data_IF_736275624972
#
_entry.id   IF_736275624972
#
_cell.length_a   1.000
_cell.length_b   1.000
_cell.length_c   1.000
_cell.angle_alpha   90.00
_cell.angle_beta   90.00
_cell.angle_gamma   90.00
#
_symmetry.space_group_name_H-M   'P 1'
#
loop_
_entity.id
_entity.type
_entity.pdbx_description
1 polymer ?
#
# COMPACT_ATOMS: atom_id res chain seq x y z
N UNK A 1 -18.41 -0.49 23.67
CA UNK A 1 -17.73 0.35 22.81
C UNK A 1 -18.96 0.37 21.38
N UNK A 2 -19.54 1.49 20.93
CA UNK A 2 -20.17 1.75 20.37
C UNK A 2 -20.25 0.66 18.82
N UNK A 3 -21.04 0.18 17.68
CA UNK A 3 -20.20 -0.36 16.71
C UNK A 3 -20.11 1.35 15.79
N UNK A 4 -19.07 0.85 14.65
CA UNK A 4 -18.84 2.11 13.31
C UNK A 4 -20.07 2.09 12.67
N UNK A 5 -20.60 3.20 12.58
CA UNK A 5 -21.25 3.29 11.96
C UNK A 5 -21.43 3.52 10.46
N UNK A 6 -20.12 3.18 9.73
CA UNK A 6 -19.93 2.55 8.49
C UNK A 6 -18.30 2.07 8.28
N UNK A 7 -18.53 0.89 7.58
CA UNK A 7 -17.27 0.15 7.18
C UNK A 7 -16.45 -0.02 6.15
N UNK A 8 -15.12 0.15 5.81
CA UNK A 8 -14.83 0.09 4.68
C UNK A 8 -13.71 -1.42 4.49
N UNK A 9 -13.39 -1.61 3.63
CA UNK A 9 -12.59 -2.87 3.30
C UNK A 9 -11.35 -2.88 3.92
N UNK A 10 -10.49 -3.95 4.92
CA UNK A 10 -9.09 -4.06 5.59
C UNK A 10 -8.15 -3.25 4.48
N UNK A 11 -7.49 -2.52 5.30
CA UNK A 11 -6.13 -1.96 4.77
C UNK A 11 -6.38 -1.12 3.58
N UNK A 12 -7.57 -0.34 3.28
CA UNK A 12 -7.95 0.37 3.08
C UNK A 12 -7.43 1.97 3.91
N UNK A 13 -7.04 2.47 3.10
CA UNK A 13 -6.15 3.93 3.98
C UNK A 13 -6.68 5.09 3.70
N UNK A 14 -8.18 5.30 4.26
CA UNK A 14 -8.55 6.77 4.39
C UNK A 14 -8.04 7.98 4.74
N UNK A 15 -7.63 8.87 3.68
CA UNK A 15 -6.54 9.84 4.46
C UNK A 15 -7.40 11.46 4.20
N UNK A 16 -8.74 11.19 4.15
CA UNK A 16 -9.34 12.62 3.91
C UNK A 16 -11.47 12.59 3.64
N UNK A 17 -11.69 13.26 4.03
CA UNK A 17 -13.26 13.29 4.30
C UNK A 17 -13.75 14.94 4.01
N UNK A 18 -14.82 15.03 3.36
CA UNK A 18 -14.96 15.77 2.47
C UNK A 18 -17.03 15.60 2.87
N UNK A 19 -17.29 16.66 3.56
CA UNK A 19 -18.98 16.59 3.31
C UNK A 19 -19.36 17.39 2.42
N UNK A 20 -20.10 17.27 0.98
CA UNK A 20 -20.30 17.90 -0.04
C UNK A 20 -21.99 18.57 0.34
N UNK A 21 -21.01 20.28 -0.21
CA UNK A 21 -22.30 21.13 -0.21
C UNK A 21 -22.57 21.98 -1.53
N UNK A 22 -21.79 21.75 -2.32
CA UNK A 22 -21.87 22.12 -3.80
C UNK A 22 -23.38 21.65 -4.62
N UNK A 23 -23.49 22.10 -5.84
CA UNK A 23 -24.34 21.71 -6.95
C UNK A 23 -23.96 21.30 -7.98
N UNK A 24 -22.38 21.13 -8.50
CA UNK A 24 -21.61 20.85 -9.49
C UNK A 24 -22.08 19.64 -9.88
N UNK A 25 -22.22 18.40 -9.27
CA UNK A 25 -22.60 16.83 -8.90
C UNK A 25 -24.36 16.85 -8.55
N UNK A 26 -24.67 15.65 -9.52
CA UNK A 26 -26.44 15.37 -9.59
C UNK A 26 -26.61 15.35 -7.66
N UNK A 27 -27.98 15.76 -7.52
CA UNK A 27 -27.98 16.55 -6.38
C UNK A 27 -28.04 15.86 -5.39
N UNK A 28 -28.36 14.42 -5.67
CA UNK A 28 -28.24 12.62 -4.78
C UNK A 28 -26.33 12.73 -3.52
N UNK A 29 -25.64 13.90 -4.42
CA UNK A 29 -24.23 13.54 -3.84
C UNK A 29 -24.25 14.93 -2.56
N UNK A 30 -25.30 16.00 -2.60
CA UNK A 30 -25.20 16.88 -1.48
C UNK A 30 -25.28 16.53 -0.10
N UNK A 31 -25.08 17.12 0.83
CA UNK A 31 -24.89 16.10 2.36
C UNK A 31 -24.78 15.09 2.45
N UNK A 32 -24.07 14.13 1.52
CA UNK A 32 -23.21 13.05 1.53
C UNK A 32 -21.72 13.10 1.83
N UNK A 33 -20.79 12.09 2.23
CA UNK A 33 -19.33 12.35 2.27
C UNK A 33 -18.41 11.83 1.38
N UNK A 34 -18.15 12.59 0.49
CA UNK A 34 -16.53 11.98 0.02
C UNK A 34 -15.22 11.46 0.90
N UNK A 35 -14.76 10.58 0.72
CA UNK A 35 -13.61 10.28 1.19
C UNK A 35 -12.96 10.04 0.39
N UNK A 36 -11.05 9.80 0.58
CA UNK A 36 -10.32 9.88 -0.30
C UNK A 36 -9.40 8.56 0.11
N UNK A 37 -9.20 7.37 -1.05
CA UNK A 37 -8.26 6.27 0.07
C UNK A 37 -6.98 6.36 -1.41
N UNK A 38 -6.24 6.30 -0.60
CA UNK A 38 -4.52 6.24 -0.82
C UNK A 38 -4.16 5.48 -1.05
N UNK A 39 -4.81 4.10 -0.90
CA UNK A 39 -4.39 2.86 -1.27
C UNK A 39 -3.53 2.30 -0.31
N UNK A 40 -3.49 0.93 -0.16
CA UNK A 40 -2.59 0.12 0.53
C UNK A 40 -1.62 0.23 0.75
N UNK A 41 -0.75 -0.05 1.50
CA UNK A 41 1.22 -0.43 1.49
C UNK A 41 1.37 -1.41 2.33
N UNK A 42 0.79 -2.37 2.79
CA UNK A 42 0.99 -3.55 3.09
C UNK A 42 -0.71 -4.37 2.98
N UNK A 43 -0.46 -5.33 2.30
CA UNK A 43 -1.58 -6.40 2.04
C UNK A 43 -0.84 -7.44 1.92
N UNK A 44 -0.30 -7.85 1.36
CA UNK A 44 0.47 -9.05 1.47
C UNK A 44 -0.13 -10.52 2.20
N UNK A 45 -0.97 -11.30 1.70
CA UNK A 45 -0.01 -11.83 -0.08
C UNK A 45 -0.60 -11.28 -0.60
N UNK A 46 -2.00 -10.80 -0.92
CA UNK A 46 -2.61 -9.86 -2.35
C UNK A 46 -2.04 -9.08 -2.16
N UNK A 47 -2.93 -8.12 -3.95
CA UNK A 47 -2.50 -6.87 -4.45
C UNK A 47 -2.62 -5.75 -3.52
N UNK A 48 -1.82 -4.45 -3.66
CA UNK A 48 -2.95 -3.39 -3.31
C UNK A 48 -3.92 -2.99 -4.11
N UNK A 49 -4.77 -2.19 -2.98
CA UNK A 49 -6.33 -1.47 -3.26
C UNK A 49 -6.71 -0.59 -2.34
N UNK A 50 -7.66 0.33 -2.53
CA UNK A 50 -8.22 1.59 -2.47
C UNK A 50 -7.88 2.67 -3.12
N UNK A 51 -7.39 2.34 -4.44
CA UNK A 51 -6.75 4.00 -4.72
C UNK A 51 -8.22 4.60 -5.59
N UNK A 52 -9.07 5.19 -4.63
CA UNK A 52 -10.02 5.67 -5.34
C UNK A 52 -10.71 6.68 -4.78
N UNK A 53 -11.77 7.62 -4.96
CA UNK A 53 -12.54 8.43 -3.76
C UNK A 53 -14.05 7.79 -3.70
N UNK A 54 -14.50 7.59 -2.87
CA UNK A 54 -15.49 6.86 -2.31
C UNK A 54 -16.84 8.16 -2.23
N UNK A 55 -18.19 7.58 -1.98
CA UNK A 55 -19.12 8.37 -1.33
C UNK A 55 -19.88 8.06 -0.81
N UNK A 56 -19.91 8.25 0.38
CA UNK A 56 -21.25 8.02 1.28
C UNK A 56 -22.40 8.97 1.39
N UNK A 57 -23.72 8.26 0.81
CA UNK A 57 -25.35 9.16 1.42
C UNK A 57 -25.15 9.75 2.76
N UNK A 58 -25.89 10.79 3.09
CA UNK A 58 -26.74 11.02 4.56
C UNK A 58 -27.25 11.53 4.44
N UNK A 59 -28.49 11.47 5.52
CA UNK A 59 -29.59 11.48 5.92
C UNK A 59 -29.63 11.98 6.90
N UNK A 60 -30.20 13.36 7.55
CA UNK A 60 -30.11 13.52 9.35
C UNK A 60 -29.02 13.42 9.96
N UNK A 61 -27.67 13.64 9.22
CA UNK A 61 -25.76 13.47 9.95
C UNK A 61 -25.87 11.67 10.14
N UNK A 62 -26.50 10.93 9.76
CA UNK A 62 -26.20 9.70 9.73
C UNK A 62 -25.77 9.60 8.40
N UNK A 63 -25.48 7.63 7.72
CA UNK A 63 -25.10 7.56 6.76
C UNK A 63 -26.54 7.03 6.18
N UNK A 64 -27.04 6.98 5.19
CA UNK A 64 -28.28 6.38 4.89
C UNK A 64 -28.26 5.39 3.87
N UNK A 65 -27.41 5.18 3.26
CA UNK A 65 -26.69 3.62 2.48
C UNK A 65 -25.30 3.50 2.15
N UNK A 66 -25.14 2.14 1.39
CA UNK A 66 -23.80 2.32 1.32
C UNK A 66 -22.93 2.86 0.26
N UNK A 67 -21.75 2.57 0.65
CA UNK A 67 -20.67 3.79 -0.08
C UNK A 67 -20.73 3.12 -1.82
N UNK A 68 -20.29 4.10 -2.32
CA UNK A 68 -20.04 3.67 -3.52
C UNK A 68 -18.81 4.47 -4.27
N UNK A 69 -18.06 3.83 -5.56
CA UNK A 69 -16.35 4.48 -6.08
C UNK A 69 -17.55 5.80 -6.63
N UNK A 70 -17.01 6.99 -6.24
CA UNK A 70 -17.24 8.38 -7.21
C UNK A 70 -16.42 8.43 -8.28
N UNK A 71 -15.02 8.27 -8.03
CA UNK A 71 -13.77 8.46 -8.87
C UNK A 71 -12.56 7.15 -8.90
N UNK A 72 -12.43 6.64 -10.05
CA UNK A 72 -12.02 5.84 -10.00
C UNK A 72 -10.91 5.83 -10.95
N UNK A 73 -9.47 4.85 -11.48
CA UNK A 73 -8.70 5.11 -12.12
C UNK A 73 -7.07 6.42 -11.66
N UNK A 74 -6.98 6.68 -10.83
CA UNK A 74 -5.93 7.01 -10.35
C UNK A 74 -4.68 6.46 -10.23
N UNK A 75 -5.06 5.40 -10.30
CA UNK A 75 -3.70 4.07 -10.00
C UNK A 75 -3.16 3.57 -11.34
N UNK A 76 -3.70 4.42 -12.55
CA UNK A 76 -3.24 4.00 -13.68
C UNK A 76 -3.54 2.44 -14.29
N UNK A 77 -3.39 1.88 -13.47
CA UNK A 77 -3.35 0.18 -13.87
C UNK A 77 -4.10 -0.50 -12.62
N UNK A 78 -5.03 -2.06 -13.25
CA UNK A 78 -5.46 -2.60 -12.30
C UNK A 78 -4.34 -3.40 -11.21
N UNK A 79 -3.94 -4.08 -11.90
CA UNK A 79 -2.64 -4.77 -10.85
C UNK A 79 -2.34 -3.75 -10.12
N UNK A 80 -1.96 -3.98 -8.60
CA UNK A 80 -0.44 -3.20 -8.33
C UNK A 80 -0.05 -4.14 -6.81
N UNK A 81 1.36 -4.67 -7.22
CA UNK A 81 2.38 -5.44 -6.52
C UNK A 81 2.77 -4.73 -5.77
N UNK A 82 3.19 -3.98 -5.90
CA UNK A 82 4.08 -2.59 -4.90
C UNK A 82 3.08 -0.97 -5.06
N UNK A 83 3.53 -0.83 -3.77
CA UNK A 83 2.96 0.84 -3.21
C UNK A 83 3.49 1.66 -4.43
N UNK A 84 4.92 1.79 -5.21
CA UNK A 84 5.25 2.51 -6.19
C UNK A 84 4.61 1.96 -7.60
N UNK A 85 4.02 0.64 -7.87
CA UNK A 85 3.27 0.44 -8.82
C UNK A 85 2.05 1.42 -9.56
N UNK A 86 1.40 1.99 -8.10
CA UNK A 86 0.60 2.90 -8.72
C UNK A 86 0.85 4.34 -9.00
N UNK A 87 0.17 4.72 -9.88
CA UNK A 87 0.76 5.86 -10.74
C UNK A 87 0.34 7.15 -10.10
N UNK A 88 -0.73 7.07 -9.33
CA UNK A 88 -1.42 8.39 -8.42
C UNK A 88 -2.00 7.70 -7.22
N UNK A 89 -1.77 8.56 -6.31
CA UNK A 89 -1.98 8.01 -4.70
C UNK A 89 -3.35 8.90 -4.23
N UNK A 90 -4.28 9.04 -4.15
CA UNK A 90 -5.59 9.91 -3.78
C UNK A 90 -5.70 10.74 -2.31
N UNK A 91 -5.16 11.64 -1.96
CA UNK A 91 -5.05 11.73 -0.50
C UNK A 91 -6.32 12.74 0.10
N UNK A 92 -5.64 13.94 -0.39
CA UNK A 92 -6.74 15.23 0.08
C UNK A 92 -7.78 15.74 -0.90
N UNK A 93 -9.23 15.97 0.40
CA UNK A 93 -10.50 16.58 -0.97
C UNK A 93 -10.48 18.05 -0.63
N UNK A 94 -10.30 18.55 -1.88
CA UNK A 94 -11.00 20.63 -1.46
C UNK A 94 -12.60 20.71 -2.49
N UNK A 95 -13.72 21.30 -1.59
CA UNK A 95 -14.74 21.71 -3.06
C UNK A 95 -14.06 23.29 -2.88
N UNK A 96 -14.71 23.55 -4.45
CA UNK A 96 -14.26 24.68 -5.10
C UNK A 96 -15.29 25.73 -4.88
N UNK A 97 -15.33 26.64 -4.88
CA UNK A 97 -16.45 27.72 -5.26
C UNK A 97 -18.04 27.29 -6.05
N UNK A 98 -16.84 26.91 -7.09
CA UNK A 98 -18.47 26.35 -8.19
C UNK A 98 -19.04 24.49 -7.94
N UNK A 99 -18.63 24.39 -6.35
CA UNK A 99 -18.98 22.74 -6.22
C UNK A 99 -18.39 21.70 -6.84
N UNK A 100 -17.03 22.17 -7.62
CA UNK A 100 -16.25 21.02 -8.29
C UNK A 100 -15.55 20.30 -6.97
N UNK A 101 -15.27 19.17 -7.39
CA UNK A 101 -13.91 18.32 -6.29
C UNK A 101 -13.06 18.04 -6.84
N UNK A 102 -11.85 18.72 -6.04
CA UNK A 102 -10.62 18.52 -6.22
C UNK A 102 -9.85 17.79 -5.18
N UNK A 103 -9.22 16.79 -6.07
CA UNK A 103 -8.19 15.28 -5.38
C UNK A 103 -6.44 15.58 -5.60
N UNK A 104 -5.83 15.50 -4.28
CA UNK A 104 -4.41 15.94 -4.23
C UNK A 104 -3.84 14.55 -4.91
N UNK A 105 -3.10 14.20 -5.35
CA UNK A 105 -2.01 13.02 -5.14
C UNK A 105 -1.08 13.40 -4.30
N UNK A 106 -0.32 12.15 -3.24
CA UNK A 106 0.92 12.28 -3.14
C UNK A 106 2.33 11.98 -3.61
N UNK A 107 1.92 11.88 -4.92
CA UNK A 107 3.22 10.46 -5.50
C UNK A 107 3.80 12.24 -6.21
N UNK A 108 3.07 12.22 -7.02
CA UNK A 108 3.87 13.36 -7.66
C UNK A 108 3.28 15.00 -7.56
N UNK A 109 2.16 15.15 -6.42
CA UNK A 109 1.47 16.64 -6.23
C UNK A 109 0.59 16.70 -7.28
N UNK A 110 0.03 15.99 -8.15
CA UNK A 110 -1.11 16.26 -9.13
C UNK A 110 -2.43 16.75 -8.18
N UNK A 111 -2.84 17.90 -8.59
CA UNK A 111 -4.22 18.11 -8.30
C UNK A 111 -5.30 17.54 -9.20
N UNK A 112 -6.14 17.09 -9.10
CA UNK A 112 -7.63 16.55 -9.85
C UNK A 112 -8.38 17.65 -9.78
N UNK A 113 -8.91 18.23 -10.81
CA UNK A 113 -10.69 18.80 -10.82
C UNK A 113 -11.47 18.16 -11.16
N UNK A 114 -12.61 17.66 -10.45
CA UNK A 114 -13.56 16.30 -10.60
C UNK A 114 -14.48 17.25 -11.47
N UNK A 115 -15.38 17.10 -12.32
CA UNK A 115 -16.52 17.74 -12.77
C UNK A 115 -17.46 16.71 -13.44
N UNK A 116 -18.93 16.86 -13.23
CA UNK A 116 -19.45 16.37 -13.48
C UNK A 116 -20.25 17.25 -15.09
N UNK A 117 -20.24 16.61 -16.39
CA UNK A 117 -20.44 17.26 -17.84
C UNK A 117 -21.78 16.38 -18.15
N UNK A 118 -21.77 15.69 -17.37
CA UNK A 118 -23.70 15.09 -17.92
C UNK A 118 -24.42 16.14 -17.29
N UNK A 119 -25.72 15.38 -18.08
CA UNK A 119 -27.23 15.63 -17.34
C UNK A 119 -27.46 15.39 -16.04
N UNK A 120 -27.99 16.15 -15.47
CA UNK A 120 -28.17 16.20 -13.84
C UNK A 120 -29.63 15.49 -13.36
N UNK A 121 -30.24 15.89 -14.60
CA UNK A 121 -31.91 15.22 -14.70
C UNK A 121 -32.16 14.06 -14.92
N UNK A 122 -31.04 13.31 -15.71
CA UNK A 122 -31.18 12.30 -16.00
C UNK A 122 -30.17 11.57 -15.15
N UNK A 123 -29.44 12.01 -14.73
CA UNK A 123 -28.77 10.66 -13.31
C UNK A 123 -29.84 10.13 -13.20
N UNK A 124 -29.71 8.93 -12.68
CA UNK A 124 -30.53 7.46 -12.03
C UNK A 124 -29.85 6.51 -11.80
N UNK A 125 -30.59 5.92 -11.43
CA UNK A 125 -30.71 3.97 -11.47
C UNK A 125 -29.57 3.26 -12.31
N UNK A 126 -29.71 3.71 -13.58
CA UNK A 126 -28.53 3.20 -14.91
C UNK A 126 -27.20 3.70 -14.63
N UNK A 127 -27.56 4.89 -14.36
CA UNK A 127 -25.35 5.42 -14.01
C UNK A 127 -25.07 4.73 -12.81
N UNK A 128 -25.87 5.15 -12.02
CA UNK A 128 -25.81 4.11 -10.26
C UNK A 128 -24.90 2.74 -10.60
N UNK A 129 -25.79 1.86 -11.32
CA UNK A 129 -25.57 0.78 -11.66
C UNK A 129 -24.24 0.66 -12.19
N UNK A 130 -23.85 1.27 -13.06
CA UNK A 130 -22.50 0.97 -14.26
C UNK A 130 -21.10 1.43 -13.30
N UNK A 131 -21.37 2.62 -12.13
CA UNK A 131 -20.36 3.25 -11.09
C UNK A 131 -20.61 2.15 -9.84
N UNK A 132 -21.98 1.06 -9.89
CA UNK A 132 -21.34 -0.34 -8.72
C UNK A 132 -20.92 -1.02 -9.48
N UNK A 133 -20.80 -1.51 -10.89
CA UNK A 133 -19.91 -2.51 -11.25
C UNK A 133 -18.28 -2.23 -10.77
N UNK A 134 -17.78 -0.68 -10.61
CA UNK A 134 -16.56 -0.62 -10.13
C UNK A 134 -16.02 -1.31 -8.92
N UNK A 135 -16.76 -1.32 -8.10
CA UNK A 135 -16.70 -2.34 -7.24
C UNK A 135 -15.99 -3.76 -7.05
N UNK A 136 -16.49 -4.14 -8.50
CA UNK A 136 -15.93 -5.21 -8.54
C UNK A 136 -14.37 -5.11 -9.34
N UNK A 137 -14.03 -3.98 -9.68
CA UNK A 137 -12.21 -4.10 -9.79
C UNK A 137 -11.88 -4.48 -8.87
N UNK A 138 -10.35 -5.29 -9.39
CA UNK A 138 -9.69 -6.58 -8.66
C UNK A 138 -8.87 -5.34 -7.42
N UNK A 139 -8.69 -3.90 -7.40
CA UNK A 139 -8.05 -3.13 -6.68
C UNK A 139 -9.15 -2.11 -5.75
N UNK A 140 -10.02 -3.02 -6.07
CA UNK A 140 -11.56 -2.02 -4.87
C UNK A 140 -12.39 -3.51 -4.47
N UNK A 141 -12.63 -4.94 -4.84
CA UNK A 141 -13.06 -5.86 -4.17
C UNK A 141 -12.48 -6.13 -3.19
N UNK A 142 -12.92 -6.92 -2.38
CA UNK A 142 -11.74 -7.78 -1.49
C UNK A 142 -11.79 -8.71 -2.20
N UNK A 143 -10.34 -9.31 -1.70
CA UNK A 143 -9.61 -10.26 -2.26
C UNK A 143 -10.13 -11.40 -2.13
N UNK A 144 -9.69 -12.02 -3.78
CA UNK A 144 -10.70 -13.61 -3.74
C UNK A 144 -9.10 -15.10 -3.13
N UNK A 145 -9.00 -15.32 -2.12
CA UNK A 145 -8.02 -15.91 -1.64
C UNK A 145 -7.19 -16.71 -2.57
N UNK A 146 -7.88 -18.06 -3.15
CA UNK A 146 -7.19 -18.37 -4.25
C UNK A 146 -6.71 -17.48 -5.48
N UNK A 147 -7.50 -16.71 -5.64
CA UNK A 147 -6.99 -16.23 -7.29
C UNK A 147 -6.44 -14.79 -7.30
N UNK A 148 -6.10 -14.36 -5.97
CA UNK A 148 -5.54 -12.77 -5.61
C UNK A 148 -4.12 -13.27 -5.49
N UNK A 149 -4.10 -14.13 -4.67
CA UNK A 149 -3.05 -15.02 -4.12
C UNK A 149 -1.55 -14.62 -4.74
N UNK A 150 -0.92 -14.02 -4.40
CA UNK A 150 0.61 -13.44 -4.94
C UNK A 150 1.74 -14.51 -5.00
N UNK A 151 1.31 -15.39 -3.90
CA UNK A 151 2.35 -16.59 -3.40
C UNK A 151 1.91 -17.75 -3.99
N UNK A 152 1.31 -17.75 -5.11
CA UNK A 152 0.66 -19.13 -5.75
C UNK A 152 2.03 -20.21 -6.12
N UNK A 153 2.03 -21.41 -6.02
CA UNK A 153 2.74 -22.45 -6.51
C UNK A 153 4.45 -22.42 -5.27
N UNK A 154 4.93 -23.37 -6.00
CA UNK A 154 6.00 -23.90 -5.27
C UNK A 154 7.50 -22.40 -5.32
N UNK A 155 7.11 -21.81 -4.04
CA UNK A 155 7.97 -20.92 -4.11
C UNK A 155 9.16 -21.35 -2.89
N UNK A 156 10.83 -20.54 -3.44
CA UNK A 156 11.83 -20.98 -2.85
C UNK A 156 11.87 -20.53 -1.41
N UNK A 157 12.16 -21.73 -0.44
CA UNK A 157 11.85 -21.15 1.34
C UNK A 157 12.67 -19.54 1.39
N UNK A 158 14.01 -19.24 1.12
CA UNK A 158 14.23 -17.70 1.41
C UNK A 158 12.70 -16.47 0.51
N UNK A 159 12.20 -17.01 -0.30
CA UNK A 159 11.30 -16.27 -0.98
C UNK A 159 9.83 -15.78 -0.13
N UNK A 160 9.88 -17.32 0.73
CA UNK A 160 8.74 -17.88 1.15
C UNK A 160 8.75 -16.45 2.94
N UNK A 161 10.06 -16.55 2.75
CA UNK A 161 10.36 -16.06 4.60
C UNK A 161 10.23 -14.45 4.06
N UNK A 162 10.47 -14.10 3.01
CA UNK A 162 10.95 -12.65 2.91
C UNK A 162 9.17 -12.28 2.14
N UNK A 163 8.86 -12.98 1.96
CA UNK A 163 7.19 -12.51 1.20
C UNK A 163 5.97 -12.45 2.53
N UNK A 164 6.91 -13.16 3.69
CA UNK A 164 6.09 -13.13 5.10
C UNK A 164 7.05 -11.93 5.91
N UNK A 165 7.92 -11.36 5.85
CA UNK A 165 8.00 -11.06 7.17
C UNK A 165 8.91 -9.76 6.56
N UNK A 166 9.19 -9.54 5.40
CA UNK A 166 10.47 -8.51 4.96
C UNK A 166 9.20 -7.64 3.74
N UNK A 167 8.76 -8.09 2.82
CA UNK A 167 7.81 -7.66 1.69
C UNK A 167 6.98 -6.59 2.44
N UNK A 168 6.24 -7.10 3.56
CA UNK A 168 5.36 -5.51 4.14
C UNK A 168 6.25 -4.39 4.14
N UNK A 169 7.76 -4.36 4.12
CA UNK A 169 8.10 -3.23 4.33
C UNK A 169 8.77 -2.73 3.25
N UNK A 170 9.97 -3.94 2.49
CA UNK A 170 10.55 -3.68 1.66
C UNK A 170 10.11 -3.64 0.10
N UNK A 171 8.73 -4.38 0.00
CA UNK A 171 7.69 -4.24 -0.98
C UNK A 171 8.27 -5.57 -1.72
N UNK A 172 7.74 -6.13 -2.56
CA UNK A 172 8.10 -7.32 -3.30
C UNK A 172 9.14 -7.18 -4.31
N UNK A 173 9.38 -6.33 -5.14
CA UNK A 173 10.84 -5.32 -5.85
C UNK A 173 11.52 -5.31 -4.75
N UNK A 174 11.60 -5.14 -3.78
CA UNK A 174 12.85 -4.84 -3.00
C UNK A 174 13.01 -3.23 -2.97
N UNK A 175 12.12 -2.47 -3.88
CA UNK A 175 12.59 -1.07 -4.03
C UNK A 175 12.20 0.23 -2.45
N UNK A 176 11.88 -0.64 -1.69
CA UNK A 176 11.34 -0.20 -0.02
C UNK A 176 10.12 0.91 -0.98
N UNK A 177 10.05 1.90 0.32
CA UNK A 177 9.25 3.08 -0.03
C UNK A 177 10.40 4.49 0.44
N UNK A 178 10.43 5.22 -0.96
CA UNK A 178 11.46 6.80 -0.89
C UNK A 178 11.01 7.12 0.63
N UNK A 179 12.46 7.64 0.86
CA UNK A 179 12.23 8.42 2.66
C UNK A 179 11.03 8.04 3.65
N UNK A 180 10.93 6.49 3.10
CA UNK A 180 10.46 6.06 4.50
C UNK A 180 11.24 4.52 4.74
N UNK A 181 10.94 3.39 3.85
CA UNK A 181 11.95 2.25 4.06
C UNK A 181 13.15 2.05 2.83
N UNK A 182 14.51 1.82 3.45
CA UNK A 182 15.13 1.57 2.06
C UNK A 182 15.28 0.31 1.19
N UNK A 183 15.46 0.63 0.17
CA UNK A 183 15.55 -0.35 -1.02
C UNK A 183 16.44 -1.26 -0.64
N UNK A 184 16.32 -2.58 -0.99
CA UNK A 184 17.41 -3.82 -0.51
C UNK A 184 18.18 -4.34 -2.21
N UNK A 185 18.65 -3.16 -2.98
CA UNK A 185 18.38 -3.43 -4.03
C UNK A 185 19.76 -2.38 -4.34
N UNK A 186 20.78 -3.39 -4.81
CA UNK A 186 22.38 -2.95 -5.25
C UNK A 186 22.64 -1.60 -4.14
N UNK A 187 22.49 -2.14 -2.57
CA UNK A 187 23.09 -1.18 -1.85
C UNK A 187 24.15 -2.00 -1.47
N UNK A 188 25.29 -1.52 -0.65
CA UNK A 188 26.52 -2.14 0.20
C UNK A 188 25.98 -2.34 1.33
N UNK A 189 24.52 -1.78 1.95
CA UNK A 189 24.11 -2.74 3.09
C UNK A 189 23.90 -3.99 2.67
N UNK A 190 23.71 -4.84 1.96
CA UNK A 190 22.93 -5.84 1.02
C UNK A 190 23.99 -6.64 0.83
N UNK A 191 24.85 -6.20 -0.40
CA UNK A 191 25.74 -6.71 -0.85
C UNK A 191 27.28 -6.81 -0.64
N UNK A 192 27.51 -6.25 1.06
CA UNK A 192 28.55 -5.54 0.92
C UNK A 192 29.07 -7.11 2.16
N UNK A 193 29.40 -6.20 3.60
CA UNK A 193 29.42 -7.31 5.06
C UNK A 193 28.24 -8.00 5.19
N UNK A 194 28.73 -9.52 4.97
CA UNK A 194 27.34 -10.53 5.40
C UNK A 194 27.12 -10.21 6.88
N UNK A 195 27.98 -10.24 8.18
CA UNK A 195 27.98 -9.74 9.57
C UNK A 195 27.11 -8.94 9.45
N UNK A 196 27.42 -7.85 9.23
CA UNK A 196 26.51 -7.17 8.90
C UNK A 196 25.60 -6.58 8.63
N UNK A 197 24.88 -7.39 7.82
CA UNK A 197 23.43 -7.71 7.10
C UNK A 197 22.95 -8.67 8.25
N UNK A 198 23.46 -9.90 8.52
CA UNK A 198 23.06 -10.92 9.35
C UNK A 198 22.60 -9.88 10.76
N UNK A 199 23.90 -9.23 10.98
CA UNK A 199 23.05 -8.70 12.97
C UNK A 199 21.92 -7.52 12.44
N UNK A 200 21.78 -6.64 11.32
CA UNK A 200 20.66 -6.16 11.43
C UNK A 200 19.47 -7.25 10.99
N UNK A 201 19.23 -7.74 10.35
CA UNK A 201 18.40 -9.00 10.38
C UNK A 201 18.05 -9.41 11.72
N UNK A 202 18.96 -9.60 13.01
CA UNK A 202 18.89 -10.58 13.89
C UNK A 202 18.40 -9.17 15.47
N UNK A 203 19.08 -8.34 15.39
CA UNK A 203 19.05 -7.22 16.49
C UNK A 203 17.92 -6.27 15.66
N UNK A 204 17.81 -6.22 14.86
CA UNK A 204 16.69 -4.82 14.17
C UNK A 204 17.49 -3.70 13.94
N UNK A 205 17.71 -2.54 13.54
CA UNK A 205 18.06 -1.20 12.89
C UNK A 205 16.77 0.12 13.55
N UNK A 206 17.97 0.87 14.27
CA UNK A 206 17.46 2.29 14.63
C UNK A 206 18.46 3.26 14.21
N UNK A 207 17.91 4.15 14.50
CA UNK A 207 18.42 5.92 14.16
C UNK A 207 18.97 6.09 13.06
N UNK A 208 19.62 7.20 12.52
CA UNK A 208 19.88 7.82 11.46
C UNK A 208 21.20 6.62 10.10
N UNK A 209 20.58 6.96 8.97
CA UNK A 209 20.76 5.76 8.02
C UNK A 209 20.71 6.34 6.95
N UNK A 210 21.79 6.19 5.84
CA UNK A 210 21.94 7.08 4.61
C UNK A 210 21.90 5.16 3.66
N UNK A 211 20.75 5.16 2.67
CA UNK A 211 21.18 4.32 1.63
C UNK A 211 21.36 4.43 0.44
N UNK A 212 22.31 4.66 -0.47
CA UNK A 212 22.21 4.70 -1.84
C UNK A 212 21.95 6.91 -1.68
N UNK A 213 22.43 6.96 -0.77
CA UNK A 213 22.37 8.94 -0.51
C UNK A 213 21.17 9.24 -0.40
N UNK A 214 20.06 8.57 -0.04
CA UNK A 214 19.32 8.96 0.79
C UNK A 214 19.15 8.64 2.45
N UNK A 215 18.65 9.51 3.39
CA UNK A 215 18.01 9.48 4.73
C UNK A 215 17.46 8.26 5.13
N UNK A 216 17.28 8.04 5.66
CA UNK A 216 16.57 6.97 6.84
C UNK A 216 16.69 7.05 8.50
N UNK A 217 15.24 7.18 8.88
CA UNK A 217 15.60 6.97 10.49
C UNK A 217 13.79 6.61 10.88
N UNK A 218 13.90 5.64 9.78
CA UNK A 218 12.80 4.38 10.96
C UNK A 218 13.14 3.29 11.50
N UNK A 219 12.34 2.35 12.38
CA UNK A 219 12.50 1.60 13.06
C UNK A 219 12.67 0.19 12.11
N UNK A 220 13.28 -0.72 12.20
CA UNK A 220 13.43 -2.02 11.81
C UNK A 220 13.03 -2.93 12.86
N UNK A 221 12.47 -3.43 12.99
CA UNK A 221 12.06 -4.61 14.25
C UNK A 221 13.10 -5.99 14.03
N UNK A 222 13.31 -6.28 15.65
CA UNK A 222 14.92 -7.94 15.34
C UNK A 222 13.83 -8.70 14.45
N UNK A 223 14.33 -9.65 13.74
CA UNK A 223 13.77 -11.06 13.39
C UNK A 223 14.44 -12.03 13.92
N UNK A 224 14.87 -12.02 15.50
CA UNK A 224 15.78 -13.03 15.96
C UNK A 224 14.83 -14.36 16.10
N UNK A 225 13.93 -14.13 15.79
CA UNK A 225 12.62 -15.50 16.34
C UNK A 225 12.51 -16.40 15.02
N UNK A 226 13.49 -16.18 13.80
CA UNK A 226 13.80 -16.73 12.99
C UNK A 226 14.89 -17.84 13.03
N UNK A 227 15.00 -18.95 12.86
CA UNK A 227 16.14 -19.86 12.69
C UNK A 227 17.32 -19.59 11.77
N UNK A 228 18.45 -19.93 12.05
CA UNK A 228 19.46 -19.95 11.27
C UNK A 228 19.36 -19.89 9.91
N UNK A 229 18.55 -21.12 9.72
CA UNK A 229 18.71 -21.64 8.36
C UNK A 229 17.11 -20.65 7.53
N UNK A 230 16.50 -20.41 8.17
CA UNK A 230 15.32 -19.74 7.79
C UNK A 230 16.21 -17.86 7.04
N UNK A 231 16.88 -17.25 8.10
CA UNK A 231 17.89 -15.57 8.15
C UNK A 231 19.13 -16.22 6.64
N UNK A 232 19.68 -17.66 6.57
CA UNK A 232 20.67 -17.94 5.46
C UNK A 232 19.53 -17.73 4.36
N UNK A 233 18.40 -18.93 4.29
CA UNK A 233 17.70 -18.48 2.96
C UNK A 233 17.57 -17.16 2.51
N UNK A 234 16.77 -16.46 3.42
CA UNK A 234 15.98 -15.00 3.36
C UNK A 234 17.63 -14.30 3.00
N UNK A 235 18.31 -14.38 3.37
CA UNK A 235 19.29 -12.79 3.17
C UNK A 235 20.25 -13.66 1.81
N UNK A 236 20.24 -15.16 1.25
CA UNK A 236 20.71 -15.31 0.48
C UNK A 236 20.17 -15.02 -0.86
N UNK A 237 18.58 -14.96 -0.59
CA UNK A 237 17.52 -14.47 -1.48
C UNK A 237 17.71 -13.35 -1.72
N UNK A 238 17.48 -12.52 -0.91
CA UNK A 238 18.11 -10.91 -0.98
C UNK A 238 19.11 -10.32 -1.52
N UNK A 239 20.20 -11.35 -1.51
CA UNK A 239 21.44 -10.99 -2.13
C UNK A 239 21.47 -11.36 -3.79
N UNK A 240 20.77 -12.43 -3.76
CA UNK A 240 20.73 -13.04 -5.20
C UNK A 240 19.85 -12.46 -6.31
N UNK A 241 19.01 -11.51 -5.35
CA UNK A 241 17.62 -10.99 -6.27
C UNK A 241 17.34 -9.61 -6.49
N UNK A 242 16.68 -8.74 -6.64
CA UNK A 242 16.68 -7.11 -7.04
C UNK A 242 17.90 -6.88 -7.84
N UNK A 243 17.97 -7.49 -8.74
CA UNK A 243 19.62 -7.41 -9.34
C UNK A 243 20.87 -7.05 -8.48
N UNK A 244 20.63 -7.39 -7.25
CA UNK A 244 22.17 -7.76 -6.29
C UNK A 244 22.46 -9.07 -6.94
N UNK A 245 24.11 -9.00 -7.08
CA UNK A 245 25.09 -10.35 -7.57
C UNK A 245 26.17 -10.26 -6.48
N UNK A 246 25.28 -10.79 -5.14
CA UNK A 246 26.46 -11.10 -4.28
C UNK A 246 26.13 -12.49 -3.72
N UNK A 247 27.33 -13.43 -3.17
CA UNK A 247 27.59 -14.40 -2.34
C UNK A 247 26.05 -14.83 -1.49
N UNK A 248 25.91 -15.78 -1.19
CA UNK A 248 25.18 -17.05 -0.38
C UNK A 248 25.66 -16.64 0.72
N UNK A 249 24.97 -16.40 2.17
CA UNK A 249 24.94 -16.16 3.31
C UNK A 249 24.66 -17.73 3.98
N UNK A 250 25.78 -18.38 4.66
CA UNK A 250 25.30 -19.88 4.91
C UNK A 250 24.80 -19.61 6.37
N UNK A 251 24.03 -20.89 6.26
CA UNK A 251 23.77 -21.54 7.79
C UNK A 251 24.82 -21.11 9.13
N UNK A 252 26.15 -21.39 9.19
CA UNK A 252 27.08 -21.54 10.12
C UNK A 252 27.07 -19.76 10.07
N UNK A 253 27.78 -19.00 8.85
CA UNK A 253 27.59 -17.63 8.85
C UNK A 253 26.74 -17.17 9.74
N UNK A 254 25.39 -17.58 9.75
CA UNK A 254 24.34 -16.80 10.49
C UNK A 254 24.68 -16.93 12.50
N UNK A 255 25.11 -18.66 12.90
CA UNK A 255 25.22 -19.19 13.78
C UNK A 255 26.16 -18.33 14.71
N UNK A 256 27.14 -17.72 13.95
CA UNK A 256 28.41 -17.48 14.50
C UNK A 256 28.18 -16.08 14.60
N UNK A 257 27.29 -15.29 14.01
CA UNK A 257 27.31 -13.97 14.56
C UNK A 257 25.67 -13.85 15.89
N UNK A 258 24.56 -14.53 15.63
CA UNK A 258 23.85 -15.22 16.75
C UNK A 258 24.78 -15.02 18.24
N UNK A 259 25.83 -16.14 17.67
CA UNK A 259 27.26 -16.24 19.13
C UNK A 259 27.78 -15.63 19.65
N UNK A 260 28.06 -14.38 19.45
CA UNK A 260 28.35 -13.08 19.19
C UNK A 260 27.55 -12.32 19.93
N UNK A 261 26.04 -12.34 19.57
CA UNK A 261 25.18 -11.20 20.02
C UNK A 261 24.70 -11.98 21.58
N UNK A 262 24.67 -12.95 21.81
CA UNK A 262 24.32 -13.47 22.72
C UNK A 262 25.43 -13.55 24.29
N UNK A 263 26.41 -13.05 24.09
CA UNK A 263 27.38 -12.47 25.09
C UNK A 263 27.22 -10.81 25.46
#
# INVERSE_FOLDING_TARGET
MDDPIMGFPGHWAPNDLLFYTGDQFPDRYKNGAFIAFHGSSNRSPYQQSGYFVAFVPFQNGQPSGDWEVFANGFAGKELIVNTNDAEFRPMGLAQGPDGSLYVSDSRDGKIWRILYKGDKTTFGEAELAKMDEQKLVANIRNPQPEEDNQDKGQLPEGKKVYNTYCSPCHQRDGNGATGRIPGLRQTDWVTGNKDKLINIVLQGLEGEIEVNGEPYDNIMPAHQFLTNEQISEVLTFIRQNFENNASAVSKEEVANVRAKISK
#
